data_IF_507334898917
#
_entry.id   IF_507334898917
#
_cell.length_a   1.000
_cell.length_b   1.000
_cell.length_c   1.000
_cell.angle_alpha   90.00
_cell.angle_beta   90.00
_cell.angle_gamma   90.00
#
_symmetry.space_group_name_H-M   'P 1'
#
loop_
_entity.id
_entity.type
_entity.pdbx_description
1 polymer ?
#
# COMPACT_ATOMS: atom_id res chain seq x y z
N UNK A 1 8.20 -15.62 -14.11
CA UNK A 1 7.27 -15.80 -12.73
C UNK A 1 6.42 -14.54 -12.21
N UNK A 2 5.29 -14.77 -11.91
CA UNK A 2 4.35 -13.55 -11.83
C UNK A 2 5.00 -12.19 -11.34
N UNK A 3 6.15 -12.59 -10.16
CA UNK A 3 6.92 -11.55 -9.14
C UNK A 3 7.63 -10.63 -10.42
N UNK A 4 7.98 -10.70 -11.62
CA UNK A 4 8.68 -10.18 -12.71
C UNK A 4 8.01 -8.98 -13.25
N UNK A 5 6.57 -9.03 -12.98
CA UNK A 5 4.95 -8.37 -13.58
C UNK A 5 5.06 -7.06 -12.50
N UNK A 6 5.31 -7.37 -11.00
CA UNK A 6 5.16 -6.22 -10.33
C UNK A 6 6.75 -5.29 -10.61
N UNK A 7 5.93 -3.88 -10.29
CA UNK A 7 6.59 -2.63 -10.11
C UNK A 7 6.62 -1.57 -9.28
N UNK A 8 8.38 -1.38 -9.59
CA UNK A 8 8.96 -0.47 -8.12
C UNK A 8 9.40 0.87 -8.75
N UNK A 9 9.60 1.39 -8.19
CA UNK A 9 9.67 3.24 -8.59
C UNK A 9 10.25 4.36 -7.49
N UNK A 10 10.52 5.54 -7.73
CA UNK A 10 10.32 6.53 -7.11
C UNK A 10 9.40 7.25 -7.18
N UNK A 11 8.29 6.95 -5.91
CA UNK A 11 7.12 7.47 -5.80
C UNK A 11 6.97 9.29 -6.07
N UNK A 12 8.02 9.69 -5.93
CA UNK A 12 8.00 10.94 -6.62
C UNK A 12 7.89 11.95 -8.01
N UNK A 13 8.60 10.85 -8.38
CA UNK A 13 8.26 10.58 -10.02
C UNK A 13 7.29 9.95 -10.65
N UNK A 14 7.06 8.66 -9.98
CA UNK A 14 5.70 7.63 -10.44
C UNK A 14 4.25 7.43 -9.15
N UNK A 15 4.02 8.02 -9.92
CA UNK A 15 2.28 8.05 -8.94
C UNK A 15 1.58 6.74 -8.82
N UNK A 16 2.23 5.86 -9.48
CA UNK A 16 1.51 4.27 -9.05
C UNK A 16 2.02 3.42 -7.44
N UNK A 17 3.53 4.03 -7.70
CA UNK A 17 4.37 3.31 -6.30
C UNK A 17 2.98 3.56 -5.20
N UNK A 18 2.65 2.56 -3.99
CA UNK A 18 2.66 2.94 -2.77
C UNK A 18 3.28 3.51 -1.92
N UNK A 19 2.91 4.24 -1.66
CA UNK A 19 3.58 5.17 0.04
C UNK A 19 3.42 4.48 0.82
N UNK A 20 3.94 4.34 2.41
CA UNK A 20 3.91 3.83 3.50
C UNK A 20 4.24 4.75 4.11
N UNK A 21 4.04 4.79 5.15
CA UNK A 21 3.95 5.77 6.36
C UNK A 21 3.54 5.43 7.74
N UNK A 22 4.52 5.43 9.03
CA UNK A 22 3.89 5.25 9.93
C UNK A 22 3.06 6.48 10.59
N UNK A 23 2.17 6.70 11.36
CA UNK A 23 1.14 7.68 11.55
C UNK A 23 1.37 7.78 13.35
N UNK A 24 2.52 7.81 13.37
CA UNK A 24 3.15 7.29 15.22
C UNK A 24 4.37 6.66 15.24
N UNK A 25 4.71 6.92 16.66
CA UNK A 25 6.23 6.02 17.19
C UNK A 25 6.21 4.56 17.17
N UNK A 26 6.85 3.89 16.49
CA UNK A 26 6.82 2.42 16.32
C UNK A 26 7.10 1.38 17.81
N UNK A 27 6.49 1.11 18.40
CA UNK A 27 6.96 0.60 19.93
C UNK A 27 6.89 -1.08 19.89
N UNK A 28 7.47 -1.58 20.47
CA UNK A 28 7.16 -3.07 20.58
C UNK A 28 6.08 -3.81 21.28
N UNK A 29 5.23 -4.39 20.73
CA UNK A 29 4.18 -4.55 21.37
C UNK A 29 2.76 -3.64 21.39
N UNK A 30 3.20 -2.64 20.79
CA UNK A 30 2.16 -1.37 20.90
C UNK A 30 1.34 -1.21 19.20
N UNK A 31 0.06 -0.74 19.56
CA UNK A 31 -0.37 -0.75 18.04
C UNK A 31 0.14 0.87 17.73
N UNK A 32 0.09 0.57 16.19
CA UNK A 32 0.79 1.42 15.24
C UNK A 32 -0.11 1.62 14.12
N UNK A 33 -0.58 2.98 13.40
CA UNK A 33 -1.25 3.31 12.12
C UNK A 33 0.12 2.94 11.22
N UNK A 34 -0.74 2.64 10.49
CA UNK A 34 -0.04 2.33 8.87
C UNK A 34 -0.66 2.75 8.04
N UNK A 35 -0.44 3.89 7.25
CA UNK A 35 -0.99 4.68 6.09
C UNK A 35 -0.20 4.21 5.30
N UNK A 36 -0.83 4.10 3.92
CA UNK A 36 -0.85 2.88 2.72
C UNK A 36 -1.65 4.16 1.66
N UNK A 37 -1.13 4.86 0.58
CA UNK A 37 -1.64 5.71 -0.37
C UNK A 37 -0.88 5.53 -1.70
N UNK A 38 -1.60 5.51 -2.80
CA UNK A 38 -1.15 5.88 -3.98
C UNK A 38 -1.95 7.21 -4.44
N UNK A 39 -1.14 8.03 -5.50
CA UNK A 39 -0.45 8.92 -5.55
C UNK A 39 -0.26 10.39 -4.93
N UNK A 40 0.41 9.92 -3.76
CA UNK A 40 1.22 10.76 -2.67
C UNK A 40 1.48 12.38 -3.17
N UNK A 41 2.62 12.20 -4.03
CA UNK A 41 2.88 13.28 -4.54
C UNK A 41 2.36 14.32 -5.88
N UNK A 42 2.02 13.17 -7.01
CA UNK A 42 1.72 13.39 -7.39
C UNK A 42 0.02 12.29 -7.92
N UNK A 43 -1.03 13.10 -8.05
CA UNK A 43 -2.18 12.35 -7.65
C UNK A 43 -2.61 11.17 -9.06
N UNK A 44 -2.84 10.20 -8.80
CA UNK A 44 -3.16 8.77 -9.81
C UNK A 44 -5.28 9.30 -9.80
N UNK A 45 -5.61 9.37 -11.19
CA UNK A 45 -6.46 9.29 -11.62
C UNK A 45 -7.71 8.53 -10.49
N UNK A 46 -8.77 8.94 -10.72
CA UNK A 46 -9.76 8.24 -10.37
C UNK A 46 -11.11 8.27 -11.01
N UNK A 47 -11.21 7.72 -11.84
CA UNK A 47 -12.63 7.53 -12.92
C UNK A 47 -12.92 6.12 -12.69
N UNK A 48 -14.31 6.00 -13.86
CA UNK A 48 -14.38 4.63 -13.48
C UNK A 48 -13.64 4.07 -14.73
N UNK A 49 -12.73 4.40 -15.62
CA UNK A 49 -12.09 3.91 -17.00
C UNK A 49 -10.69 3.68 -16.21
N UNK A 50 -10.13 4.54 -15.86
CA UNK A 50 -8.24 4.79 -14.37
C UNK A 50 -8.59 4.59 -13.50
N UNK A 51 -8.65 4.08 -12.67
CA UNK A 51 -8.38 3.81 -10.73
C UNK A 51 -7.30 3.06 -10.13
N UNK A 52 -7.47 2.97 -8.91
CA UNK A 52 -6.51 1.96 -8.45
C UNK A 52 -7.65 1.27 -7.46
N UNK A 53 -7.64 0.15 -8.11
CA UNK A 53 -9.38 -0.83 -7.25
C UNK A 53 -8.57 -1.23 -5.70
N UNK A 54 -7.01 -1.60 -5.77
CA UNK A 54 -7.10 -1.92 -3.87
C UNK A 54 -5.35 -1.84 -3.78
N UNK A 55 -5.47 -1.66 -2.18
CA UNK A 55 -4.02 -1.52 -1.61
C UNK A 55 -4.02 -2.76 -0.84
N UNK A 56 -2.87 -3.95 -0.88
CA UNK A 56 -2.51 -4.60 0.43
C UNK A 56 -1.80 -4.33 1.42
N UNK A 57 -1.28 -4.65 2.40
CA UNK A 57 -0.08 -4.66 2.94
C UNK A 57 -0.03 -6.24 3.69
N UNK A 58 1.61 -6.45 3.48
CA UNK A 58 2.17 -7.68 3.89
C UNK A 58 2.99 -7.13 5.21
N UNK A 59 3.58 -7.79 5.94
CA UNK A 59 4.60 -7.91 6.72
C UNK A 59 5.22 -9.42 5.85
N UNK A 60 6.28 -9.10 5.94
CA UNK A 60 7.78 -9.99 5.74
C UNK A 60 8.61 -10.30 6.95
N UNK A 61 8.69 -11.50 7.83
CA UNK A 61 9.66 -11.47 8.67
C UNK A 61 10.96 -12.10 8.11
N UNK A 62 11.74 -12.47 9.13
CA UNK A 62 13.28 -12.76 8.85
C UNK A 62 13.28 -14.37 8.36
N UNK A 63 12.52 -14.87 8.13
CA UNK A 63 12.42 -16.10 7.56
C UNK A 63 12.04 -16.59 5.92
N UNK A 64 11.60 -14.37 5.27
CA UNK A 64 11.21 -14.66 4.07
C UNK A 64 9.82 -14.79 4.09
N UNK A 65 8.88 -15.09 5.11
CA UNK A 65 7.38 -15.61 5.15
C UNK A 65 6.97 -14.38 4.69
N UNK A 66 5.69 -13.95 3.95
CA UNK A 66 5.06 -12.63 3.80
C UNK A 66 3.81 -13.26 4.69
N UNK A 67 3.29 -12.25 5.28
CA UNK A 67 1.82 -12.23 6.19
C UNK A 67 1.11 -11.25 5.62
N UNK A 68 0.05 -11.35 4.99
CA UNK A 68 -0.98 -10.46 4.84
C UNK A 68 -1.71 -9.82 6.24
N UNK A 69 -1.47 -8.47 6.22
CA UNK A 69 -1.70 -7.42 7.33
C UNK A 69 -3.57 -7.18 6.77
N UNK A 70 -3.27 -6.81 5.64
CA UNK A 70 -4.83 -6.87 5.51
C UNK A 70 -4.94 -6.33 3.71
N UNK A 71 -6.04 -6.34 3.17
CA UNK A 71 -6.64 -6.17 2.20
C UNK A 71 -7.81 -4.44 2.08
N UNK A 72 -7.32 -3.45 1.33
CA UNK A 72 -8.83 -2.60 1.37
C UNK A 72 -8.68 -2.78 -0.17
N UNK A 73 -9.97 -2.66 -0.88
CA UNK A 73 -10.54 -2.39 -1.90
C UNK A 73 -11.66 -1.35 -2.13
N UNK A 74 -10.99 -0.72 -3.40
CA UNK A 74 -11.71 0.78 -3.51
C UNK A 74 -12.65 0.82 -4.62
N UNK A 75 -13.51 0.71 -4.48
CA UNK A 75 -15.11 0.35 -5.33
C UNK A 75 -15.50 1.06 -6.01
N UNK A 76 -15.76 2.36 -5.55
CA UNK A 76 -16.57 3.34 -6.28
C UNK A 76 -15.54 4.57 -6.70
N UNK A 77 -15.73 4.85 -8.10
CA UNK A 77 -15.22 5.68 -8.71
C UNK A 77 -15.70 6.47 -9.62
N UNK A 78 -16.97 7.17 -9.29
CA UNK A 78 -17.58 8.38 -9.66
C UNK A 78 -18.74 8.12 -10.58
N UNK A 79 -19.09 6.56 -10.68
CA UNK A 79 -19.94 6.18 -11.10
C UNK A 79 -21.49 6.76 -10.89
N UNK A 80 -21.10 7.00 -9.34
CA UNK A 80 -22.19 7.03 -8.16
C UNK A 80 -22.02 8.81 -7.94
N UNK A 81 -21.53 9.04 -8.31
CA UNK A 81 -20.96 10.59 -7.77
C UNK A 81 -20.44 10.88 -6.69
N UNK A 82 -19.38 9.63 -6.48
CA UNK A 82 -19.05 9.11 -4.70
C UNK A 82 -17.25 8.86 -5.63
N UNK A 83 -16.12 9.55 -4.86
CA UNK A 83 -14.73 8.64 -5.66
C UNK A 83 -14.46 8.09 -4.12
N UNK A 84 -13.98 7.28 -4.32
CA UNK A 84 -13.06 6.67 -3.02
C UNK A 84 -11.43 6.57 -3.29
N UNK A 85 -11.15 7.63 -2.72
CA UNK A 85 -9.11 7.73 -2.67
C UNK A 85 -8.72 6.96 -2.10
N UNK A 86 -7.78 6.60 -3.03
CA UNK A 86 -6.51 5.04 -2.56
C UNK A 86 -5.67 5.08 -1.77
N UNK A 87 -6.63 5.35 -0.68
CA UNK A 87 -6.01 5.36 0.79
C UNK A 87 -6.47 4.36 1.64
N UNK A 88 -5.25 3.31 2.72
CA UNK A 88 -5.46 2.65 3.78
C UNK A 88 -5.12 3.11 4.63
N UNK A 89 -5.59 3.02 6.02
CA UNK A 89 -5.06 3.15 7.68
C UNK A 89 -5.62 1.87 7.81
N UNK A 90 -3.51 0.93 7.93
CA UNK A 90 -4.03 -0.44 8.88
C UNK A 90 -3.17 -0.17 10.33
N UNK A 91 -4.13 -0.66 11.41
CA UNK A 91 -3.99 -0.70 12.88
C UNK A 91 -3.22 -2.11 13.39
N UNK A 92 -1.82 -1.56 13.50
CA UNK A 92 -1.23 -3.16 13.97
C UNK A 92 -0.37 -3.28 14.81
N UNK A 93 0.09 -4.49 15.63
CA UNK A 93 1.16 -4.58 16.79
C UNK A 93 2.39 -5.22 16.47
N UNK A 94 3.29 -4.80 16.31
CA UNK A 94 4.65 -5.82 15.99
C UNK A 94 5.21 -6.04 17.28
N UNK A 95 6.01 -7.68 17.23
CA UNK A 95 6.52 -8.17 18.29
C UNK A 95 8.36 -8.31 17.74
N UNK A 96 8.58 -8.31 16.35
CA UNK A 96 9.89 -8.62 15.80
C UNK A 96 9.84 -7.61 14.70
N UNK A 97 11.50 -7.57 13.83
CA UNK A 97 11.78 -6.65 13.03
C UNK A 97 11.19 -7.35 12.18
N UNK A 98 11.64 -6.57 10.96
CA UNK A 98 10.88 -7.27 9.42
C UNK A 98 10.71 -5.69 8.27
N UNK A 99 9.90 -6.81 7.71
CA UNK A 99 9.44 -5.49 6.46
C UNK A 99 8.03 -5.61 6.12
N UNK A 100 7.65 -4.48 6.36
CA UNK A 100 6.61 -3.82 5.43
C UNK A 100 6.62 -4.20 3.91
N UNK A 101 5.88 -4.56 3.25
CA UNK A 101 5.26 -4.58 1.64
C UNK A 101 4.14 -4.56 1.33
N UNK A 102 4.00 -3.18 1.26
CA UNK A 102 2.65 -2.58 0.23
C UNK A 102 2.68 -2.78 -1.17
N UNK A 103 1.01 -3.93 -1.95
CA UNK A 103 1.50 -3.74 -3.23
C UNK A 103 -0.12 -3.06 -3.56
N UNK A 104 -0.11 -2.55 -4.37
CA UNK A 104 -1.09 -1.66 -4.95
C UNK A 104 -1.70 -1.68 -6.33
N UNK A 105 -2.95 -2.09 -7.00
CA UNK A 105 -3.36 -2.18 -8.54
C UNK A 105 -3.97 -1.03 -8.90
N UNK A 106 -3.52 -0.72 -10.03
CA UNK A 106 -3.73 -0.06 -11.39
C UNK A 106 -4.73 -1.03 -12.44
N UNK A 107 -5.94 -0.45 -12.36
CA UNK A 107 -7.03 -1.40 -13.57
C UNK A 107 -6.51 -1.10 -14.63
N UNK A 108 -5.13 -0.38 -15.37
CA UNK A 108 -4.62 -0.47 -16.76
C UNK A 108 -2.72 -0.66 -16.57
N UNK A 109 -2.74 -0.25 -15.47
CA UNK A 109 -0.86 -0.09 -15.23
C UNK A 109 -0.43 -1.13 -14.60
N UNK A 110 -1.50 -2.23 -13.77
CA UNK A 110 -0.93 -2.97 -13.50
C UNK A 110 -0.25 -2.73 -12.08
N UNK A 111 0.04 -4.22 -10.89
CA UNK A 111 0.70 -4.01 -9.42
C UNK A 111 2.10 -3.38 -9.71
N UNK A 112 1.95 -2.49 -8.62
CA UNK A 112 3.20 -2.05 -8.10
C UNK A 112 3.22 -2.35 -7.03
N UNK A 113 4.55 -2.10 -6.63
CA UNK A 113 5.24 -2.70 -5.03
C UNK A 113 5.73 -0.93 -4.03
N UNK A 114 6.15 -1.15 -3.17
CA UNK A 114 6.92 -0.41 -1.97
C UNK A 114 7.33 -1.30 -0.81
N UNK A 115 8.18 -0.64 0.11
CA UNK A 115 8.89 -1.67 0.91
C UNK A 115 8.97 -0.56 2.12
N UNK A 116 9.07 -0.55 3.59
CA UNK A 116 9.04 -0.10 4.48
C UNK A 116 9.54 -1.27 5.42
N UNK A 117 11.02 -0.78 6.32
CA UNK A 117 11.96 -1.76 7.15
C UNK A 117 11.36 -1.30 8.37
N UNK A 118 11.33 -2.13 9.35
CA UNK A 118 10.79 -1.62 10.85
C UNK A 118 11.78 -2.48 11.33
N UNK A 119 11.96 -1.21 12.01
CA UNK A 119 13.73 -1.05 13.32
C UNK A 119 12.79 -0.77 14.50
N UNK A 120 12.72 -1.69 15.88
CA UNK A 120 12.33 -0.74 16.82
C UNK A 120 14.10 -1.29 18.10
#
# INVERSE_FOLDING_TARGET
MFGNTIKTGDFKGEKHVPTIKLLGELKKGEPVDIEVKVGEEIAHPNTPEHHISWIELYFVDETNRAILIGRVAFTEHGAQGITVEPRAVFTAKFDKPGTLVALSYCNLHGVWENTLKLEF
#
